data_IF_525380797010
#
_entry.id   IF_525380797010
#
_cell.length_a   1.000
_cell.length_b   1.000
_cell.length_c   1.000
_cell.angle_alpha   90.00
_cell.angle_beta   90.00
_cell.angle_gamma   90.00
#
_symmetry.space_group_name_H-M   'P 1'
#
loop_
_entity.id
_entity.type
_entity.pdbx_description
1 polymer ?
#
# COMPACT_ATOMS: atom_id res chain seq x y z
N UNK A 1 23.69 6.76 1.59
CA UNK A 1 23.77 5.99 0.33
C UNK A 1 22.58 4.89 0.22
N UNK A 2 22.42 4.55 1.18
CA UNK A 2 21.23 3.10 0.86
C UNK A 2 20.05 4.19 0.44
N UNK A 3 19.49 5.14 1.25
CA UNK A 3 18.31 6.06 1.00
C UNK A 3 18.42 6.59 -0.58
N UNK A 4 19.48 7.16 -0.46
CA UNK A 4 19.29 7.46 -2.21
C UNK A 4 19.22 5.89 -3.32
N UNK A 5 19.71 5.39 -3.04
CA UNK A 5 19.33 4.23 -3.72
C UNK A 5 18.34 3.36 -3.93
N UNK A 6 17.59 3.36 -2.85
CA UNK A 6 16.18 3.04 -2.74
C UNK A 6 15.63 3.92 -3.18
N UNK A 7 15.48 5.46 -3.26
CA UNK A 7 14.67 6.55 -3.88
C UNK A 7 14.71 6.48 -5.76
N UNK A 8 16.39 6.37 -5.85
CA UNK A 8 16.04 5.90 -7.48
C UNK A 8 15.48 5.24 -8.14
N UNK A 9 14.73 4.42 -7.28
CA UNK A 9 13.88 2.99 -7.65
C UNK A 9 12.19 3.76 -8.29
N UNK A 10 12.12 4.67 -7.77
CA UNK A 10 10.92 5.42 -7.78
C UNK A 10 10.74 7.27 -8.15
N UNK A 11 10.00 7.55 -8.60
CA UNK A 11 9.74 8.74 -9.14
C UNK A 11 10.40 9.52 -8.33
N UNK A 12 10.74 10.95 -8.85
CA UNK A 12 11.08 12.16 -8.01
C UNK A 12 10.22 12.90 -7.23
N UNK A 13 10.60 12.90 -6.09
CA UNK A 13 9.41 13.95 -4.91
C UNK A 13 8.91 13.26 -4.22
N UNK A 14 9.66 11.43 -4.12
CA UNK A 14 9.61 10.71 -2.59
C UNK A 14 10.47 10.86 -1.57
N UNK A 15 9.94 10.27 -1.02
CA UNK A 15 10.79 10.49 0.57
C UNK A 15 11.00 8.85 1.13
N UNK A 16 11.78 8.48 2.19
CA UNK A 16 11.57 6.67 2.67
C UNK A 16 11.71 6.98 4.06
N UNK A 17 11.62 6.83 5.25
CA UNK A 17 11.68 6.25 6.18
C UNK A 17 11.87 4.95 6.42
N UNK A 18 13.41 4.43 7.00
CA UNK A 18 13.70 3.18 7.16
C UNK A 18 12.85 2.54 8.93
N UNK A 19 12.33 1.50 8.58
CA UNK A 19 12.03 0.57 9.65
C UNK A 19 12.17 -0.29 9.99
N UNK A 20 12.26 -1.17 10.92
CA UNK A 20 12.63 -2.91 10.90
C UNK A 20 11.48 -4.04 10.24
N UNK A 21 10.88 -3.69 9.68
CA UNK A 21 10.11 -4.67 8.80
C UNK A 21 9.48 -4.11 8.41
N UNK A 22 8.78 -5.02 7.17
CA UNK A 22 7.60 -4.46 5.90
C UNK A 22 6.48 -4.36 6.98
N UNK A 23 6.02 -4.80 8.33
CA UNK A 23 4.74 -5.13 9.24
C UNK A 23 5.14 -3.25 9.29
N UNK A 24 6.02 -2.94 10.11
CA UNK A 24 6.16 -1.47 10.28
C UNK A 24 5.70 -0.55 9.35
N UNK A 25 6.00 -0.97 8.10
CA UNK A 25 5.63 0.01 7.27
C UNK A 25 4.48 0.39 6.77
N UNK A 26 3.72 -0.94 6.66
CA UNK A 26 2.52 -0.71 6.98
C UNK A 26 1.38 -0.52 7.71
N UNK A 27 1.58 -0.43 8.83
CA UNK A 27 0.95 -0.23 10.08
C UNK A 27 1.48 1.39 10.37
N UNK A 28 2.58 2.08 9.52
CA UNK A 28 3.08 3.61 9.37
C UNK A 28 1.85 3.97 8.64
N UNK A 29 1.94 3.40 7.20
CA UNK A 29 1.34 3.65 6.28
C UNK A 29 -0.59 4.07 6.70
N UNK A 30 -0.89 2.85 7.00
CA UNK A 30 -2.11 2.83 7.51
C UNK A 30 -2.79 3.98 8.66
N UNK A 31 -1.83 4.19 9.88
CA UNK A 31 -2.53 4.61 10.88
C UNK A 31 -1.98 6.27 10.45
N UNK A 32 -1.24 6.48 9.26
CA UNK A 32 -0.75 7.63 9.30
C UNK A 32 -1.74 8.63 8.14
N UNK A 33 -2.36 7.60 7.20
CA UNK A 33 -2.97 7.78 6.23
C UNK A 33 -4.32 7.87 6.30
N UNK A 34 -5.05 6.91 6.79
CA UNK A 34 -6.23 6.55 7.37
C UNK A 34 -6.52 7.25 8.80
N UNK A 35 -7.02 8.44 8.59
CA UNK A 35 -7.71 9.25 9.54
C UNK A 35 -8.93 9.95 9.91
N UNK A 36 -9.80 9.90 8.75
CA UNK A 36 -11.58 10.20 8.64
C UNK A 36 -12.02 9.35 8.34
N UNK A 37 -13.10 9.78 7.74
CA UNK A 37 -13.90 8.71 7.37
C UNK A 37 -14.26 7.61 7.07
N UNK A 38 -13.52 6.84 5.92
CA UNK A 38 -13.37 5.20 5.45
C UNK A 38 -12.28 4.56 4.68
N UNK A 39 -11.25 3.67 4.85
CA UNK A 39 -10.03 3.45 3.88
C UNK A 39 -10.79 2.07 3.78
N UNK A 40 -10.09 1.89 2.43
CA UNK A 40 -10.68 0.47 1.71
C UNK A 40 -9.20 0.00 1.22
N UNK A 41 -9.65 -1.55 1.63
CA UNK A 41 -8.19 -2.93 1.43
C UNK A 41 -8.67 -4.04 0.70
N UNK A 42 -8.24 -4.91 0.53
CA UNK A 42 -9.04 -6.45 -0.22
C UNK A 42 -8.96 -7.67 1.25
N UNK A 43 -9.77 -8.51 0.78
CA UNK A 43 -9.62 -8.87 1.86
C UNK A 43 -8.88 -10.22 1.70
N UNK A 44 -7.39 -10.25 0.80
CA UNK A 44 -6.24 -10.93 0.28
C UNK A 44 -4.80 -10.28 0.87
N UNK A 45 -4.58 -9.61 1.99
CA UNK A 45 -3.71 -9.00 2.26
C UNK A 45 -2.97 -9.11 3.74
N UNK A 46 -1.74 -9.25 3.42
CA UNK A 46 -0.99 -9.45 4.78
C UNK A 46 -1.76 -8.98 6.17
N UNK A 47 -1.67 -9.93 7.15
CA UNK A 47 -2.07 -9.74 8.32
C UNK A 47 -1.55 -8.63 8.79
N UNK A 48 -0.64 -7.94 8.39
CA UNK A 48 0.01 -6.14 8.84
C UNK A 48 -0.82 -5.19 8.12
N UNK A 49 -1.66 -5.36 7.28
CA UNK A 49 -2.84 -4.28 6.86
C UNK A 49 -3.75 -4.42 6.75
N UNK A 50 -4.08 -6.00 6.93
CA UNK A 50 -5.64 -6.36 7.66
C UNK A 50 -5.89 -6.33 8.81
N UNK A 51 -4.98 -6.57 9.76
CA UNK A 51 -5.22 -6.12 11.24
C UNK A 51 -5.33 -4.81 11.88
N UNK A 52 -4.44 -4.10 11.07
CA UNK A 52 -4.37 -2.64 10.98
C UNK A 52 -5.65 -2.35 10.81
N UNK A 53 -6.13 -2.51 9.09
CA UNK A 53 -7.26 -2.28 9.03
C UNK A 53 -8.25 -2.43 9.73
N UNK A 54 -8.70 -3.49 10.34
CA UNK A 54 -9.50 -3.50 11.36
C UNK A 54 -9.61 -2.87 12.58
N UNK A 55 -8.29 -2.83 12.86
CA UNK A 55 -8.12 -1.91 14.44
C UNK A 55 -8.84 -0.67 13.53
N UNK A 56 -9.03 0.05 12.73
CA UNK A 56 -9.20 1.64 12.38
C UNK A 56 -10.73 2.18 12.82
N UNK A 57 -11.48 0.93 12.67
CA UNK A 57 -12.65 1.29 13.79
C UNK A 57 -13.03 1.67 15.23
N UNK A 58 -11.39 1.19 15.85
CA UNK A 58 -11.46 1.83 17.06
C UNK A 58 -10.99 3.28 17.23
N UNK A 59 -10.70 4.03 15.78
CA UNK A 59 -10.21 5.41 15.63
C UNK A 59 -11.21 6.10 14.78
N UNK A 60 -12.53 5.59 14.72
CA UNK A 60 -13.48 6.04 14.29
C UNK A 60 -13.31 6.43 12.64
N UNK A 61 -12.44 5.64 12.17
CA UNK A 61 -12.50 5.12 10.75
C UNK A 61 -13.34 3.68 10.10
N UNK A 62 -13.82 3.95 9.18
CA UNK A 62 -14.46 2.53 8.87
C UNK A 62 -13.77 1.86 7.54
N UNK A 63 -13.31 0.86 8.24
CA UNK A 63 -12.75 -0.07 7.28
C UNK A 63 -13.96 -0.77 6.27
N UNK A 64 -12.99 -0.81 5.02
CA UNK A 64 -13.51 -1.87 4.21
C UNK A 64 -12.94 -2.70 3.23
N UNK A 65 -13.81 -4.09 2.82
CA UNK A 65 -12.58 -4.73 2.40
C UNK A 65 -13.31 -5.34 0.81
N UNK A 66 -12.26 -4.91 -0.46
CA UNK A 66 -12.93 -5.51 -1.20
C UNK A 66 -12.79 -7.31 -1.63
N UNK A 67 -13.67 -7.56 -2.48
CA UNK A 67 -13.43 -9.15 -2.46
C UNK A 67 -12.15 -9.40 -4.21
N UNK A 68 -12.26 -10.31 -3.81
CA UNK A 68 -10.90 -11.24 -4.63
C UNK A 68 -11.40 -11.92 -6.02
N UNK A 69 -11.19 -11.89 -7.06
CA UNK A 69 -11.33 -12.92 -7.90
C UNK A 69 -10.91 -14.39 -7.54
N UNK A 70 -11.17 -15.26 -8.58
CA UNK A 70 -11.17 -16.58 -7.86
C UNK A 70 -9.30 -17.13 -8.28
N UNK A 71 -8.84 -16.29 -9.08
CA UNK A 71 -7.18 -16.29 -9.35
C UNK A 71 -6.23 -15.45 -8.15
N UNK A 72 -7.26 -15.35 -7.10
CA UNK A 72 -6.87 -13.88 -5.54
C UNK A 72 -6.34 -12.67 -6.50
N UNK A 73 -6.47 -12.68 -7.71
CA UNK A 73 -6.64 -10.89 -7.85
C UNK A 73 -7.53 -9.88 -7.17
N UNK A 74 -7.22 -8.80 -7.09
CA UNK A 74 -8.59 -7.61 -6.99
C UNK A 74 -9.42 -7.26 -7.82
N UNK A 75 -10.31 -7.81 -7.39
CA UNK A 75 -11.99 -7.57 -7.82
C UNK A 75 -12.27 -5.68 -8.27
N UNK A 76 -11.66 -5.78 -9.45
CA UNK A 76 -11.55 -3.78 -9.80
C UNK A 76 -13.20 -3.52 -9.29
N UNK A 77 -14.65 -3.98 -9.35
CA UNK A 77 -15.86 -3.82 -9.43
C UNK A 77 -16.27 -3.62 -8.28
N UNK A 78 -15.75 -4.51 -7.45
CA UNK A 78 -15.99 -4.64 -5.97
C UNK A 78 -15.13 -3.56 -4.71
N UNK A 79 -13.47 -3.41 -5.85
CA UNK A 79 -12.91 -2.26 -4.72
C UNK A 79 -13.53 -0.90 -5.01
N UNK A 80 -13.97 -0.40 -6.54
CA UNK A 80 -14.59 0.72 -6.53
C UNK A 80 -15.97 0.85 -5.78
N UNK A 81 -16.18 0.14 -5.74
CA UNK A 81 -17.75 0.01 -5.31
C UNK A 81 -17.46 0.66 -3.73
N UNK A 82 -16.52 0.40 -2.72
CA UNK A 82 -16.40 0.54 -2.16
C UNK A 82 -15.65 2.17 -1.54
N UNK A 83 -15.25 2.67 -2.73
CA UNK A 83 -14.56 3.67 -2.52
C UNK A 83 -15.66 5.44 -3.06
N UNK A 84 -15.60 6.07 -1.96
CA UNK A 84 -16.52 7.35 -1.96
C UNK A 84 -15.56 8.78 -1.46
N UNK A 85 -16.26 9.70 -1.86
CA UNK A 85 -15.66 11.11 -0.98
C UNK A 85 -15.02 11.53 -0.32
N UNK A 86 -15.30 10.02 1.16
CA UNK A 86 -14.75 10.34 2.57
C UNK A 86 -13.46 9.09 2.65
N UNK A 87 -13.73 8.69 1.31
CA UNK A 87 -12.46 7.75 1.53
C UNK A 87 -10.99 8.06 1.62
N UNK A 88 -10.52 7.87 2.26
CA UNK A 88 -8.87 9.07 2.67
C UNK A 88 -7.89 7.98 2.34
N UNK A 89 -7.85 6.62 2.66
CA UNK A 89 -6.62 5.24 1.73
C UNK A 89 -6.90 4.51 1.39
N UNK A 90 -6.60 4.13 0.08
CA UNK A 90 -6.86 2.76 -0.44
C UNK A 90 -5.23 1.90 -0.16
N UNK A 91 -5.46 0.90 0.28
CA UNK A 91 -4.51 0.03 0.91
C UNK A 91 -4.33 -1.27 -0.38
N UNK A 92 -3.68 -1.70 -1.22
CA UNK A 92 -3.40 -3.40 -1.98
C UNK A 92 -2.11 -3.49 -1.97
N UNK A 93 -2.61 -5.02 -1.50
CA UNK A 93 -1.29 -6.08 -1.74
C UNK A 93 -0.77 -5.69 -3.17
N UNK A 94 0.91 -5.72 -3.95
CA UNK A 94 0.68 -5.44 -4.89
C UNK A 94 1.40 -7.33 -5.70
N UNK A 95 1.96 -8.13 -5.07
CA UNK A 95 2.14 -9.82 -5.03
C UNK A 95 1.36 -9.96 -3.60
N UNK A 96 0.58 -10.90 -3.85
CA UNK A 96 0.05 -11.64 -2.53
C UNK A 96 1.06 -12.88 -2.24
N UNK A 97 1.50 -12.59 -0.99
CA UNK A 97 2.34 -13.75 -0.16
C UNK A 97 1.56 -15.04 -0.70
N UNK A 98 0.84 -15.24 -0.41
CA UNK A 98 0.24 -16.96 -0.32
C UNK A 98 -0.08 -17.62 -1.41
N UNK A 99 -0.76 -16.86 -2.30
CA UNK A 99 -1.73 -17.17 -4.00
C UNK A 99 -0.26 -16.72 -5.12
N UNK A 100 0.42 -15.86 -4.52
CA UNK A 100 1.22 -15.51 -5.68
C UNK A 100 0.49 -14.24 -7.00
N UNK A 101 -1.11 -14.07 -6.79
CA UNK A 101 -1.22 -13.32 -7.43
C UNK A 101 -0.52 -12.01 -7.41
N UNK A 102 -0.79 -11.28 -8.81
CA UNK A 102 0.29 -10.28 -9.10
C UNK A 102 -1.27 -8.83 -9.49
N UNK A 103 -1.38 -7.81 -8.46
CA UNK A 103 -2.36 -6.77 -8.95
C UNK A 103 -1.55 -6.03 -9.47
N UNK A 104 -2.02 -5.14 -10.65
CA UNK A 104 -1.94 -4.16 -11.36
C UNK A 104 -2.31 -2.89 -10.67
N UNK A 105 -1.36 -2.26 -10.04
CA UNK A 105 -1.29 -1.56 -8.88
C UNK A 105 -1.55 -0.25 -9.69
N UNK A 106 -0.80 0.43 -10.52
CA UNK A 106 -0.72 1.15 -11.34
C UNK A 106 -2.40 1.82 -12.02
N UNK A 107 -2.89 0.39 -12.19
CA UNK A 107 -4.58 0.59 -13.44
C UNK A 107 -5.03 0.58 -11.72
N UNK A 108 -5.21 -0.12 -10.90
CA UNK A 108 -5.91 0.09 -9.52
C UNK A 108 -6.21 1.84 -8.85
N UNK A 109 -4.82 1.95 -8.79
CA UNK A 109 -4.59 3.69 -8.46
C UNK A 109 -5.06 4.59 -9.52
N UNK A 110 -4.62 4.06 -10.58
CA UNK A 110 -5.77 5.08 -11.80
C UNK A 110 -7.37 5.12 -11.54
N UNK A 111 -7.73 4.02 -11.45
CA UNK A 111 -9.56 3.73 -11.47
C UNK A 111 -9.96 4.45 -10.13
N UNK A 112 -9.03 4.14 -9.22
CA UNK A 112 -9.51 4.91 -7.50
C UNK A 112 -9.27 6.49 -7.61
N UNK A 113 -8.15 6.51 -8.12
CA UNK A 113 -8.01 8.06 -8.41
C UNK A 113 -9.23 8.87 -9.06
N UNK A 114 -9.18 8.68 -10.15
CA UNK A 114 -10.96 8.82 -11.42
C UNK A 114 -11.74 8.85 -10.61
N UNK A 115 -12.09 8.52 -9.50
CA UNK A 115 -13.53 8.23 -8.75
C UNK A 115 -12.89 9.09 -7.37
N UNK A 116 -11.83 9.27 -6.82
CA UNK A 116 -11.46 10.50 -6.07
C UNK A 116 -10.09 10.79 -6.10
N UNK A 117 -9.96 11.82 -6.25
CA UNK A 117 -8.65 12.32 -6.48
C UNK A 117 -7.73 12.33 -5.38
N UNK A 118 -8.63 12.74 -4.09
CA UNK A 118 -7.61 13.16 -3.30
C UNK A 118 -7.31 11.93 -2.46
N UNK A 119 -7.39 10.66 -2.35
CA UNK A 119 -7.34 9.79 -1.84
C UNK A 119 -5.87 9.18 -1.86
N UNK A 120 -5.69 8.64 -0.49
CA UNK A 120 -3.87 8.01 -0.64
C UNK A 120 -3.78 6.66 -1.21
N UNK A 121 -3.09 6.30 -2.42
CA UNK A 121 -2.79 5.10 -2.25
C UNK A 121 -1.23 4.49 -2.28
N UNK A 122 -1.89 3.24 -1.07
CA UNK A 122 -0.79 3.03 -0.40
C UNK A 122 -0.77 1.42 -1.42
N UNK A 123 0.67 0.60 -1.70
CA UNK A 123 0.93 -0.24 -1.62
C UNK A 123 1.73 -1.20 -0.96
N UNK A 124 1.35 -2.45 -0.40
CA UNK A 124 2.28 -3.42 0.25
C UNK A 124 3.27 -4.21 -1.16
N UNK A 125 4.35 -3.81 -0.85
CA UNK A 125 5.50 -3.95 -2.11
C UNK A 125 6.38 -5.30 -1.82
N UNK A 126 5.86 -5.65 -0.66
CA UNK A 126 7.37 -6.53 0.29
C UNK A 126 7.69 -7.65 -0.24
N UNK A 127 6.39 -8.28 -1.50
CA UNK A 127 6.71 -9.65 -2.25
C UNK A 127 6.94 -9.05 -3.51
N UNK A 128 7.00 -8.26 -3.71
CA UNK A 128 7.44 -7.53 -5.53
C UNK A 128 8.18 -6.44 -5.94
N UNK A 129 9.05 -6.11 -5.03
CA UNK A 129 10.02 -4.97 -4.81
C UNK A 129 11.16 -5.52 -5.23
N UNK A 130 12.46 -5.71 -6.32
CA UNK A 130 13.42 -6.64 -6.30
C UNK A 130 13.40 -7.38 -7.07
N UNK A 131 11.82 -7.89 -6.91
CA UNK A 131 11.39 -9.31 -7.56
C UNK A 131 10.97 -9.13 -9.24
N UNK A 132 9.76 -8.30 -9.51
CA UNK A 132 9.34 -7.93 -10.68
C UNK A 132 10.16 -6.65 -11.34
N UNK A 133 9.98 -6.80 -12.70
CA UNK A 133 10.53 -5.62 -13.04
C UNK A 133 9.57 -4.07 -13.26
N UNK A 134 9.16 -3.93 -12.14
CA UNK A 134 8.68 -2.92 -11.81
C UNK A 134 9.11 -1.66 -11.01
N UNK A 135 8.85 -0.10 -11.48
CA UNK A 135 8.97 0.83 -11.00
C UNK A 135 7.47 1.65 -10.57
N UNK A 136 7.80 2.06 -9.88
CA UNK A 136 5.93 2.72 -8.84
C UNK A 136 6.08 3.59 -10.10
N UNK A 137 4.81 3.87 -10.24
CA UNK A 137 4.62 5.42 -11.20
C UNK A 137 3.90 6.17 -10.02
N UNK A 138 3.88 7.32 -10.62
CA UNK A 138 3.41 8.65 -9.47
C UNK A 138 1.82 8.39 -8.78
N UNK A 139 0.88 7.65 -9.37
CA UNK A 139 0.07 7.09 -8.50
C UNK A 139 -0.52 6.22 -7.51
N UNK A 140 1.20 6.14 -7.22
CA UNK A 140 1.48 5.22 -5.59
C UNK A 140 1.72 6.31 -5.08
N UNK A 141 1.25 6.60 -4.18
CA UNK A 141 1.13 8.05 -3.18
C UNK A 141 2.18 7.24 -1.99
N UNK A 142 1.88 5.89 -1.37
CA UNK A 142 3.40 5.07 -1.00
C UNK A 142 3.31 3.56 -0.99
N UNK A 143 4.47 3.49 -1.08
CA UNK A 143 5.07 1.74 -1.19
C UNK A 143 5.94 1.02 0.03
N UNK A 144 5.58 -0.19 0.82
CA UNK A 144 6.17 -0.32 1.58
C UNK A 144 7.21 -1.53 0.72
N UNK A 145 7.99 -1.48 1.36
CA UNK A 145 9.48 -2.76 1.04
C UNK A 145 9.98 -3.35 2.28
N UNK A 146 10.56 -4.61 2.29
CA UNK A 146 11.48 -5.20 3.26
C UNK A 146 12.35 -6.13 2.32
N UNK A 147 13.68 -5.84 3.53
CA UNK A 147 14.98 -6.05 2.64
C UNK A 147 14.69 -7.56 2.77
N UNK A 148 14.98 -8.68 3.83
CA UNK A 148 14.76 -9.75 4.14
C UNK A 148 13.88 -10.49 2.69
N UNK A 149 13.12 -10.34 1.96
CA UNK A 149 12.01 -10.82 1.02
C UNK A 149 13.07 -10.63 -0.25
N UNK A 150 14.55 -9.98 -0.42
CA UNK A 150 15.05 -9.36 -1.44
C UNK A 150 16.36 -9.90 -1.25
N UNK A 151 16.89 -10.48 -0.07
CA UNK A 151 18.52 -10.96 0.25
C UNK A 151 18.69 -10.57 1.16
N UNK A 152 18.00 -9.36 1.85
CA UNK A 152 18.62 -8.35 2.67
C UNK A 152 18.97 -8.72 4.15
N UNK A 153 18.99 -8.05 4.87
CA UNK A 153 19.13 -8.06 6.40
C UNK A 153 17.55 -8.57 6.69
N UNK A 154 17.56 -9.16 8.11
CA UNK A 154 16.06 -9.25 8.66
C UNK A 154 16.55 -7.54 9.67
N UNK A 155 15.43 -7.20 9.96
CA UNK A 155 15.23 -6.33 10.94
C UNK A 155 15.67 -4.51 10.00
N UNK A 156 15.12 -4.79 8.63
CA UNK A 156 15.13 -3.93 7.51
C UNK A 156 13.93 -3.59 6.88
N UNK A 157 13.40 -2.82 6.83
CA UNK A 157 12.15 -2.47 5.32
C UNK A 157 12.06 -0.76 5.38
N UNK A 158 11.38 -0.50 4.69
CA UNK A 158 11.15 1.15 4.40
C UNK A 158 10.08 1.55 4.06
N UNK A 159 9.30 2.41 4.08
CA UNK A 159 8.29 3.12 3.48
C UNK A 159 8.72 4.35 2.70
N UNK A 160 8.16 4.44 1.39
CA UNK A 160 8.55 5.10 0.91
C UNK A 160 7.58 6.17 -0.03
N UNK A 161 7.12 7.32 0.45
CA UNK A 161 5.81 7.84 0.07
C UNK A 161 6.17 8.91 -0.51
N UNK A 162 5.59 9.89 -0.88
CA UNK A 162 5.32 11.47 -1.70
C UNK A 162 5.80 12.47 -0.86
N UNK A 163 6.51 13.06 -0.84
CA UNK A 163 7.32 14.31 -0.28
C UNK A 163 5.76 14.88 0.54
N UNK A 164 4.41 14.85 -0.42
CA UNK A 164 3.96 15.82 -0.23
C UNK A 164 2.94 15.70 1.17
N UNK A 165 3.10 14.45 1.60
CA UNK A 165 2.51 13.47 2.75
C UNK A 165 2.92 13.60 3.87
N UNK A 166 2.33 13.83 5.10
CA UNK A 166 2.66 13.65 6.45
C UNK A 166 2.66 12.67 6.97
N UNK A 167 3.53 11.90 7.73
CA UNK A 167 2.98 10.75 8.94
C UNK A 167 3.02 11.31 9.88
N UNK A 168 2.12 10.65 10.80
CA UNK A 168 1.92 10.93 12.19
C UNK A 168 1.79 9.79 13.04
#
# INVERSE_FOLDING_TARGET
KARSFLLSRFPSGYEAIFTSCGSEGDNTAVFSFAKRGNAVTTAGEHPAIYESFKALSQRGVEPRFAKLNSDGSVNEESLLSLVDEKTTLVSVVHVNNETGAINDIDRLAEIVKKKNPSVIFHSDGVQAFGKLPYAPTPRIDAYTVSAHKIGGLKGTGALVFGKKLNLT
#
